data_IF_263202718718
#
_entry.id   IF_263202718718
#
_cell.length_a   1.000
_cell.length_b   1.000
_cell.length_c   1.000
_cell.angle_alpha   90.00
_cell.angle_beta   90.00
_cell.angle_gamma   90.00
#
_symmetry.space_group_name_H-M   'P 1'
#
loop_
_entity.id
_entity.type
_entity.pdbx_description
1 polymer ?
#
# COMPACT_ATOMS: atom_id res chain seq x y z
N UNK A 1 -13.12 -21.45 1.04
CA UNK A 1 -12.69 -20.08 0.12
C UNK A 1 -11.52 -20.06 1.05
N UNK A 2 -10.55 -19.34 -0.55
CA UNK A 2 -9.40 -18.67 -0.28
C UNK A 2 -9.63 -17.86 0.48
N UNK A 3 -8.79 -17.35 1.55
CA UNK A 3 -9.03 -16.34 2.66
C UNK A 3 -7.82 -15.51 1.43
N UNK A 4 -8.08 -14.73 1.14
CA UNK A 4 -7.88 -13.37 -0.06
C UNK A 4 -6.94 -13.17 0.94
N UNK A 5 -5.44 -13.17 0.74
CA UNK A 5 -4.13 -12.61 1.51
C UNK A 5 -3.78 -11.56 1.10
N UNK A 6 -3.96 -10.41 1.49
CA UNK A 6 -3.88 -8.58 0.95
C UNK A 6 -2.43 -8.36 1.00
N UNK A 7 -1.38 -8.99 2.22
CA UNK A 7 -0.47 -8.61 2.51
C UNK A 7 0.36 -9.37 0.70
N UNK A 8 -0.12 -10.37 0.41
CA UNK A 8 0.76 -11.48 -0.40
C UNK A 8 0.81 -10.61 -2.31
N UNK A 9 -0.55 -9.40 -2.24
CA UNK A 9 -1.23 -9.13 -3.41
C UNK A 9 -0.52 -7.78 -3.27
N UNK A 10 -0.18 -7.17 -2.02
CA UNK A 10 0.66 -6.09 -1.62
C UNK A 10 2.21 -6.08 -1.73
N UNK A 11 2.81 -7.24 -1.53
CA UNK A 11 3.97 -7.30 -1.58
C UNK A 11 4.27 -7.77 -3.78
N UNK A 12 3.62 -8.71 -4.43
CA UNK A 12 3.36 -8.55 -5.67
C UNK A 12 3.04 -7.22 -6.56
N UNK A 13 2.61 -6.15 -5.95
CA UNK A 13 2.28 -5.09 -6.62
C UNK A 13 3.18 -4.23 -6.27
N UNK A 14 3.97 -4.43 -5.09
CA UNK A 14 5.22 -3.76 -4.86
C UNK A 14 6.36 -3.98 -5.74
N UNK A 15 6.51 -5.02 -5.79
CA UNK A 15 7.94 -5.90 -6.89
C UNK A 15 7.36 -5.46 -8.31
N UNK A 16 6.17 -5.62 -9.03
CA UNK A 16 5.84 -5.64 -10.17
C UNK A 16 5.71 -3.74 -9.96
N UNK A 17 5.88 -3.07 -9.08
CA UNK A 17 5.11 -1.74 -9.44
C UNK A 17 3.67 -1.77 -10.09
N UNK A 18 2.76 -2.20 -9.28
CA UNK A 18 1.83 -2.23 -10.00
C UNK A 18 0.81 -1.42 -9.22
N UNK A 19 0.22 -0.64 -9.81
CA UNK A 19 -1.19 0.09 -9.04
C UNK A 19 -2.41 -0.89 -8.53
N UNK A 20 -2.76 -0.54 -7.39
CA UNK A 20 -3.83 -1.29 -6.47
C UNK A 20 -4.82 -0.44 -6.32
N UNK A 21 -5.84 -0.74 -6.21
CA UNK A 21 -7.59 -0.52 -6.08
C UNK A 21 -7.92 -1.02 -4.58
N UNK A 22 -7.79 -0.26 -3.18
CA UNK A 22 -8.46 -0.58 -1.96
C UNK A 22 -9.38 0.20 -1.45
N UNK A 23 -10.29 -0.29 -1.31
CA UNK A 23 -11.61 0.19 0.33
C UNK A 23 -11.32 0.71 1.16
N UNK A 24 -10.81 1.56 1.76
CA UNK A 24 -10.59 2.60 3.07
C UNK A 24 -11.30 3.38 3.86
N UNK A 25 -12.06 2.45 5.26
CA UNK A 25 -13.10 3.11 5.84
C UNK A 25 -14.24 4.27 4.68
N UNK A 26 -14.53 2.59 3.91
CA UNK A 26 -15.63 3.17 3.03
C UNK A 26 -15.87 3.91 1.80
N UNK A 27 -13.94 4.59 1.30
CA UNK A 27 -13.77 4.69 -0.24
C UNK A 27 -13.13 4.62 -0.21
N UNK A 28 -13.11 3.88 -2.16
CA UNK A 28 -12.62 3.12 -2.61
C UNK A 28 -11.52 4.45 -3.28
N UNK A 29 -9.88 3.87 -2.94
CA UNK A 29 -8.50 4.29 -3.37
C UNK A 29 -8.13 3.60 -4.37
N UNK A 30 -7.05 4.75 -5.02
CA UNK A 30 -6.16 3.88 -6.16
C UNK A 30 -4.46 4.92 -5.87
N UNK A 31 -3.94 3.54 -5.38
CA UNK A 31 -2.68 3.85 -4.78
C UNK A 31 -1.37 3.07 -5.20
N UNK A 32 -0.32 4.00 -5.50
CA UNK A 32 1.41 3.21 -6.11
C UNK A 32 1.21 2.76 -4.62
N UNK A 33 1.80 1.29 -4.46
CA UNK A 33 2.24 0.76 -2.94
C UNK A 33 3.43 0.99 -3.13
N UNK A 34 4.00 1.60 -1.80
CA UNK A 34 5.85 1.42 -1.65
C UNK A 34 6.20 1.01 -0.45
N UNK A 35 5.80 0.50 0.70
CA UNK A 35 6.23 -0.27 1.73
C UNK A 35 4.89 -0.98 2.50
N UNK A 36 5.47 -1.97 2.53
CA UNK A 36 4.56 -2.70 3.51
C UNK A 36 4.96 -3.28 4.65
N UNK A 37 4.74 -2.96 5.69
CA UNK A 37 5.42 -3.32 7.14
C UNK A 37 4.72 -2.90 8.19
N UNK A 38 5.26 -3.11 9.32
CA UNK A 38 4.74 -3.17 10.94
C UNK A 38 5.30 -1.62 11.07
N UNK A 39 3.98 -1.05 11.98
CA UNK A 39 4.51 0.29 12.08
C UNK A 39 3.50 0.55 13.75
N UNK A 40 4.32 1.72 14.42
CA UNK A 40 3.39 1.81 15.85
C UNK A 40 3.64 0.53 17.07
N UNK A 41 2.43 0.01 17.74
CA UNK A 41 2.82 -1.12 18.30
C UNK A 41 2.66 -2.72 17.52
N UNK A 42 2.96 -2.53 16.50
CA UNK A 42 2.31 -3.93 15.37
C UNK A 42 2.24 -3.92 14.49
N UNK A 43 1.24 -2.85 14.64
CA UNK A 43 -0.20 -2.61 13.38
C UNK A 43 0.26 -2.95 12.02
N UNK A 44 0.31 -4.28 11.08
CA UNK A 44 0.73 -4.10 9.46
C UNK A 44 -0.50 -2.78 8.65
N UNK A 45 0.78 -1.94 8.17
CA UNK A 45 0.51 -0.87 7.65
C UNK A 45 1.33 -1.14 6.14
N UNK A 46 0.64 0.12 5.37
CA UNK A 46 0.84 -0.06 4.03
C UNK A 46 0.97 1.39 3.27
N UNK A 47 2.26 2.06 3.00
CA UNK A 47 2.81 3.59 2.82
C UNK A 47 2.55 3.27 1.59
N UNK A 48 1.82 4.41 0.82
CA UNK A 48 1.25 4.21 -0.58
C UNK A 48 0.95 5.81 -1.06
N UNK A 49 1.53 6.26 -2.25
CA UNK A 49 1.61 7.02 -2.66
C UNK A 49 -0.19 7.03 -3.88
N UNK A 50 -1.39 7.79 -2.74
CA UNK A 50 -2.38 7.91 -3.69
C UNK A 50 -2.82 8.77 -4.76
N UNK A 51 -3.12 8.14 -5.51
CA UNK A 51 -3.08 9.19 -7.35
C UNK A 51 -5.30 9.54 -7.35
N UNK A 52 -5.97 8.55 -6.70
CA UNK A 52 -7.20 8.66 -6.51
C UNK A 52 -8.27 8.59 -5.86
N UNK A 53 -9.18 9.54 -5.13
CA UNK A 53 -10.17 9.28 -3.54
C UNK A 53 -9.92 10.63 -3.04
N UNK A 54 -9.68 11.01 -2.31
CA UNK A 54 -9.52 11.88 -1.01
C UNK A 54 -8.57 12.96 -1.27
N UNK A 55 -8.47 12.74 -2.78
CA UNK A 55 -6.68 13.53 -2.84
C UNK A 55 -5.58 13.11 -3.22
N UNK A 56 -4.45 13.88 -3.43
CA UNK A 56 -3.28 13.13 -4.61
C UNK A 56 -2.00 12.93 -3.13
N UNK A 57 -1.17 12.29 -2.65
CA UNK A 57 -0.26 12.01 -1.52
C UNK A 57 -0.20 11.27 -0.90
N UNK A 58 1.18 11.26 -0.23
CA UNK A 58 1.13 10.11 0.63
C UNK A 58 0.42 9.79 1.77
N UNK A 59 0.13 8.16 1.99
CA UNK A 59 -1.20 7.64 3.09
C UNK A 59 -0.50 6.65 3.62
N UNK A 60 -1.10 6.18 4.79
CA UNK A 60 -0.58 5.02 5.77
C UNK A 60 -2.29 4.50 5.70
N UNK A 61 -2.07 3.09 5.62
CA UNK A 61 -3.10 2.77 5.14
C UNK A 61 -2.82 1.29 6.49
N UNK A 62 -3.69 0.89 7.38
CA UNK A 62 -3.34 0.12 8.13
C UNK A 62 -3.76 -0.90 7.42
N UNK A 63 -3.83 -2.28 7.25
CA UNK A 63 -4.21 -3.57 6.09
C UNK A 63 -4.96 -4.39 6.89
N UNK A 64 -5.90 -4.16 7.59
CA UNK A 64 -6.88 -4.74 8.68
C UNK A 64 -8.25 -3.55 8.07
N UNK A 65 -7.68 -2.46 8.11
CA UNK A 65 -8.76 -1.17 8.15
C UNK A 65 -9.34 -1.51 6.49
N UNK A 66 -8.44 -1.84 5.40
CA UNK A 66 -9.01 -1.79 4.17
C UNK A 66 -10.45 -3.61 4.33
N UNK A 67 -11.11 -3.20 3.49
CA UNK A 67 -12.38 -4.15 3.20
C UNK A 67 -12.36 -4.37 1.79
N UNK A 68 -11.50 -3.93 1.06
CA UNK A 68 -11.59 -4.49 -0.40
C UNK A 68 -10.03 -3.96 -0.96
N UNK A 69 -9.73 -5.57 -1.57
CA UNK A 69 -8.68 -4.89 -2.44
C UNK A 69 -8.52 -5.53 -3.45
N UNK A 70 -7.72 -5.19 -4.86
CA UNK A 70 -7.19 -5.35 -6.38
C UNK A 70 -6.70 -5.31 -6.64
N UNK A 71 -5.80 -5.66 -7.39
CA UNK A 71 -4.18 -5.42 -8.50
C UNK A 71 -4.55 -5.04 -9.65
N UNK A 72 -4.62 -4.43 -10.16
CA UNK A 72 -4.95 -3.34 -11.10
C UNK A 72 -3.52 -3.78 -12.79
N UNK A 73 -3.90 -3.90 -13.93
CA UNK A 73 -3.05 -3.81 -14.94
C UNK A 73 -2.23 -2.33 -15.68
N UNK A 74 -2.30 -1.76 -14.39
CA UNK A 74 -1.85 -0.44 -14.78
C UNK A 74 -0.12 -0.08 -13.51
N UNK A 75 0.37 0.08 -13.84
CA UNK A 75 1.62 0.22 -13.36
C UNK A 75 2.48 1.68 -12.99
N UNK A 76 3.39 1.68 -12.20
CA UNK A 76 4.41 3.01 -12.23
C UNK A 76 6.28 2.94 -12.62
N UNK A 77 6.56 3.41 -12.67
CA UNK A 77 7.89 3.87 -13.45
C UNK A 77 9.26 4.00 -12.57
N UNK A 78 8.69 4.88 -11.69
CA UNK A 78 9.25 5.38 -10.73
C UNK A 78 8.68 5.39 -9.39
N UNK A 79 10.01 5.62 -8.06
CA UNK A 79 9.23 5.62 -7.02
C UNK A 79 8.29 7.40 -7.12
N UNK A 80 7.28 7.52 -5.91
CA UNK A 80 6.41 8.61 -5.38
C UNK A 80 7.48 9.82 -5.09
N UNK A 81 7.38 10.80 -5.77
CA UNK A 81 8.20 11.96 -4.85
C UNK A 81 8.53 12.02 -2.90
N UNK A 82 9.60 12.29 -3.04
CA UNK A 82 9.46 12.30 -1.07
C UNK A 82 9.66 10.61 -0.46
N UNK A 83 9.71 9.95 -1.55
CA UNK A 83 9.66 8.11 -0.86
C UNK A 83 11.45 8.19 -0.30
N UNK A 84 11.03 7.60 0.55
CA UNK A 84 12.00 6.87 2.08
C UNK A 84 12.28 5.62 2.16
N UNK A 85 12.68 5.02 1.53
CA UNK A 85 12.91 3.72 1.79
C UNK A 85 13.36 2.82 3.63
N UNK A 86 13.53 3.93 4.40
CA UNK A 86 13.55 3.58 5.36
C UNK A 86 13.21 4.53 6.60
N UNK A 87 11.57 5.10 6.49
CA UNK A 87 10.64 5.44 6.71
C UNK A 87 10.94 4.88 8.36
N UNK A 88 10.71 5.99 9.14
CA UNK A 88 11.19 6.14 10.25
C UNK A 88 9.40 5.54 11.03
N UNK A 89 8.66 5.58 10.54
CA UNK A 89 7.21 5.06 11.26
C UNK A 89 7.33 3.49 10.93
N UNK A 90 8.10 3.08 10.41
CA UNK A 90 8.28 1.74 10.36
C UNK A 90 9.01 0.71 11.54
N UNK A 91 8.98 -0.21 12.40
CA UNK A 91 9.70 -0.40 13.11
C UNK A 91 9.81 -1.88 12.80
N UNK A 92 9.69 -2.47 11.64
CA UNK A 92 9.63 -3.59 10.73
C UNK A 92 8.91 -3.43 9.06
N UNK A 93 10.39 -3.47 8.65
CA UNK A 93 10.02 -3.76 7.03
C UNK A 93 9.54 -5.00 6.40
N UNK A 94 8.43 -5.23 5.86
CA UNK A 94 8.34 -6.74 5.27
C UNK A 94 8.43 -6.77 3.50
N UNK A 95 8.29 -5.78 2.86
CA UNK A 95 8.58 -5.23 1.70
C UNK A 95 8.78 -3.98 1.31
N UNK A 96 9.49 -3.57 0.33
CA UNK A 96 9.47 -1.84 -0.32
C UNK A 96 10.09 -1.84 -1.39
N UNK A 97 9.94 -0.92 -2.37
CA UNK A 97 10.70 -0.58 -3.98
C UNK A 97 11.81 -0.50 -4.09
#
# INVERSE_FOLDING_TARGET
MRKTNYPDIIIDAIERRRIIELRYKDVKRRVRPHILGYVGEGALALSAWQIAGTGTGWRLFHVDDISDLTETDAGFRSPARGYNPNDPAFSRIIERL
#
